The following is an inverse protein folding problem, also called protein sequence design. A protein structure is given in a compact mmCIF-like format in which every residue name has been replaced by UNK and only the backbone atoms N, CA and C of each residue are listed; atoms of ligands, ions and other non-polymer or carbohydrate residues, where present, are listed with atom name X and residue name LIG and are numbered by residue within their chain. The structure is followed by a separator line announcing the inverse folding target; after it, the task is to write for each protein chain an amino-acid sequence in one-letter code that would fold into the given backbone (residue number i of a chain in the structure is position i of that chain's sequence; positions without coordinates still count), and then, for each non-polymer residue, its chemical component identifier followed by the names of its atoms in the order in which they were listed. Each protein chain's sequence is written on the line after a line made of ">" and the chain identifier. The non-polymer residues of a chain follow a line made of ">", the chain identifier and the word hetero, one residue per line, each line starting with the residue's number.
data_IF_727753419662
#
_entry.id   IF_727753419662
#
_cell.length_a   1.000
_cell.length_b   1.000
_cell.length_c   1.000
_cell.angle_alpha   90.00
_cell.angle_beta   90.00
_cell.angle_gamma   90.00
#
_symmetry.space_group_name_H-M   'P 1'
#
loop_
_entity.id
_entity.type
_entity.pdbx_description
1 polymer ?
#
# COMPACT_ATOMS: atom_id res chain seq x y z
N UNK A 1 60.19 65.12 -5.35
CA UNK A 1 60.03 64.48 -4.21
C UNK A 1 58.39 64.56 -3.75
N UNK A 2 57.71 63.85 -3.65
CA UNK A 2 57.53 62.12 -3.49
C UNK A 2 56.63 61.01 -3.55
N UNK A 3 56.75 60.30 -4.96
CA UNK A 3 55.54 58.93 -4.79
C UNK A 3 54.53 58.86 -5.89
N UNK A 4 54.89 58.12 -6.87
CA UNK A 4 53.74 57.72 -7.56
C UNK A 4 53.52 56.16 -6.63
N UNK A 5 51.89 55.87 -7.05
CA UNK A 5 51.68 54.16 -7.24
C UNK A 5 49.92 54.61 -6.49
N UNK A 6 49.09 53.68 -7.43
CA UNK A 6 48.93 52.49 -7.94
C UNK A 6 47.86 52.58 -8.86
N UNK A 7 47.42 52.79 -9.84
CA UNK A 7 47.31 51.68 -10.63
C UNK A 7 45.99 50.82 -10.60
N UNK A 8 45.08 50.44 -11.85
CA UNK A 8 44.60 48.80 -11.99
C UNK A 8 43.26 49.01 -11.78
N UNK A 9 42.79 50.10 -12.81
CA UNK A 9 41.14 48.63 -12.83
C UNK A 9 41.80 46.99 -13.96
N UNK A 10 41.03 46.45 -12.77
CA UNK A 10 40.75 44.92 -13.62
C UNK A 10 39.44 44.67 -13.04
N UNK A 11 38.94 44.44 -14.20
CA UNK A 11 37.70 43.54 -14.17
C UNK A 11 37.90 42.17 -13.76
N UNK A 12 37.38 41.57 -12.68
CA UNK A 12 36.75 40.26 -12.39
C UNK A 12 35.40 39.80 -11.78
N UNK A 13 34.84 39.83 -12.98
CA UNK A 13 33.50 38.68 -12.33
C UNK A 13 34.14 37.67 -11.54
N UNK A 14 33.94 37.46 -10.16
CA UNK A 14 34.07 36.17 -9.40
C UNK A 14 32.37 36.32 -9.45
N UNK A 15 31.82 35.43 -9.87
CA UNK A 15 30.08 34.22 -9.71
C UNK A 15 30.72 33.42 -8.69
N UNK A 16 30.66 34.20 -7.64
CA UNK A 16 30.43 33.08 -6.37
C UNK A 16 28.94 32.35 -6.44
N UNK A 17 29.08 31.66 -7.50
CA UNK A 17 28.00 30.17 -7.67
C UNK A 17 28.23 29.59 -6.08
N UNK A 18 27.81 30.22 -4.98
CA UNK A 18 27.11 29.39 -3.72
C UNK A 18 26.32 28.34 -4.64
N UNK A 19 26.90 27.12 -3.89
CA UNK A 19 26.08 25.87 -4.56
C UNK A 19 24.58 26.16 -3.92
N UNK A 20 23.49 26.41 -4.54
CA UNK A 20 22.27 26.10 -4.20
C UNK A 20 22.14 24.93 -3.50
N UNK A 21 22.25 25.03 -2.10
CA UNK A 21 22.14 23.49 -1.57
C UNK A 21 20.63 23.55 -1.94
N UNK A 22 20.49 22.18 -2.41
CA UNK A 22 18.96 21.67 -2.94
C UNK A 22 18.10 21.66 -1.48
N UNK A 23 17.81 22.28 -1.25
CA UNK A 23 16.64 22.07 0.17
C UNK A 23 16.24 20.86 -0.09
N UNK A 24 16.14 19.80 0.62
CA UNK A 24 15.63 18.64 0.67
C UNK A 24 14.20 18.84 0.54
N UNK A 25 13.69 17.74 -1.03
CA UNK A 25 12.41 18.20 -0.98
C UNK A 25 11.13 18.13 -0.20
N UNK A 26 11.68 17.36 0.57
CA UNK A 26 10.63 17.73 1.67
C UNK A 26 9.88 18.88 2.26
N UNK A 27 11.15 20.00 2.15
CA UNK A 27 10.37 21.22 2.80
C UNK A 27 10.24 22.46 1.50
N UNK A 28 10.44 21.54 0.29
CA UNK A 28 9.90 21.98 -0.81
C UNK A 28 8.26 22.03 -1.53
N UNK A 29 7.96 20.79 -0.84
CA UNK A 29 6.51 19.90 -0.78
C UNK A 29 5.67 21.07 0.67
N UNK A 30 4.50 21.45 -0.08
CA UNK A 30 3.09 21.69 0.68
C UNK A 30 2.40 20.83 0.51
N UNK A 31 2.77 19.77 1.43
CA UNK A 31 1.45 18.57 1.26
C UNK A 31 0.49 18.82 1.71
N UNK A 32 -0.81 19.18 0.61
CA UNK A 32 -2.09 19.83 0.67
C UNK A 32 -2.90 18.40 0.92
N UNK A 33 -2.45 17.82 0.71
CA UNK A 33 -3.34 16.33 1.44
C UNK A 33 -2.66 15.38 2.71
N UNK A 34 -4.66 15.54 2.95
CA UNK A 34 -4.40 14.79 3.92
C UNK A 34 -4.34 13.27 4.72
N UNK A 35 -4.05 12.80 3.69
CA UNK A 35 -3.86 11.21 4.01
C UNK A 35 -2.42 11.33 3.71
N UNK A 36 -1.38 11.38 4.38
CA UNK A 36 0.16 10.28 4.01
C UNK A 36 -0.04 9.11 3.79
N UNK A 37 1.08 8.92 2.53
CA UNK A 37 1.26 7.34 2.48
C UNK A 37 2.27 6.84 3.45
N UNK A 38 1.81 6.14 4.19
CA UNK A 38 2.41 5.44 5.37
C UNK A 38 3.07 4.15 4.45
N UNK A 39 4.34 3.57 5.99
CA UNK A 39 5.32 3.26 5.47
C UNK A 39 5.65 2.28 4.24
N UNK A 40 6.89 1.43 4.25
CA UNK A 40 6.90 0.07 3.62
C UNK A 40 7.12 -0.91 4.79
N UNK A 41 6.52 -1.66 4.54
CA UNK A 41 6.47 -3.34 5.22
C UNK A 41 7.36 -4.21 4.62
N UNK A 42 8.12 -4.81 4.76
CA UNK A 42 9.27 -5.28 4.07
C UNK A 42 8.43 -7.14 3.35
N UNK A 43 7.49 -7.32 4.00
CA UNK A 43 6.27 -8.98 3.32
C UNK A 43 5.43 -8.01 2.65
N UNK A 44 4.74 -7.16 2.90
CA UNK A 44 3.20 -6.68 2.26
C UNK A 44 3.47 -5.60 1.37
N UNK A 45 4.43 -5.02 1.34
CA UNK A 45 4.80 -3.99 0.57
C UNK A 45 4.51 -2.38 0.98
N UNK A 46 4.18 -1.27 0.32
CA UNK A 46 3.46 -0.23 0.36
C UNK A 46 1.86 -0.53 1.44
N UNK A 47 2.58 0.57 2.68
CA UNK A 47 1.37 0.45 3.45
C UNK A 47 0.11 1.38 2.95
N UNK A 48 -0.68 0.95 2.89
CA UNK A 48 -2.85 1.71 2.33
C UNK A 48 -3.21 2.23 3.52
N UNK A 49 -4.47 2.95 2.95
CA UNK A 49 -5.52 3.04 3.33
C UNK A 49 -6.76 2.56 2.43
N UNK A 50 -7.10 1.63 2.89
CA UNK A 50 -8.48 1.20 1.88
C UNK A 50 -9.14 2.66 1.20
N UNK A 51 -9.87 2.61 -0.26
CA UNK A 51 -10.51 3.74 -0.92
C UNK A 51 -11.55 2.59 -0.88
N UNK A 52 -13.15 3.36 -1.02
CA UNK A 52 -14.24 2.27 -1.12
C UNK A 52 -14.10 2.14 -2.57
N UNK A 53 -15.08 0.93 -2.66
CA UNK A 53 -15.20 0.40 -3.90
C UNK A 53 -13.53 -0.50 -4.57
N UNK A 54 -12.50 -0.53 -3.78
CA UNK A 54 -11.18 -0.80 -4.25
C UNK A 54 -11.29 -2.54 -3.44
N UNK A 55 -10.40 -2.95 -4.29
CA UNK A 55 -10.16 -4.67 -3.72
C UNK A 55 -9.42 -4.83 -2.55
N UNK A 56 -8.94 -3.57 -2.44
CA UNK A 56 -8.33 -2.77 -0.52
C UNK A 56 -9.50 -3.27 0.84
N UNK A 57 -10.82 -2.29 0.01
CA UNK A 57 -11.46 -1.83 0.86
C UNK A 57 -12.55 -3.55 0.90
N UNK A 58 -13.02 -3.77 0.06
CA UNK A 58 -13.21 -5.30 -0.13
C UNK A 58 -12.25 -6.32 1.00
N UNK A 59 -10.91 -6.61 1.20
CA UNK A 59 -10.26 -7.23 1.81
C UNK A 59 -10.30 -6.83 3.50
N UNK A 60 -10.47 -5.36 3.45
CA UNK A 60 -10.75 -4.67 4.92
C UNK A 60 -11.74 -5.70 5.91
N UNK A 61 -13.27 -5.14 4.53
CA UNK A 61 -14.02 -5.74 5.42
C UNK A 61 -14.60 -7.45 5.23
N UNK A 62 -13.81 -7.81 4.13
CA UNK A 62 -14.02 -9.53 4.90
C UNK A 62 -12.60 -10.06 5.97
N UNK A 63 -11.64 -9.23 5.96
CA UNK A 63 -11.18 -9.36 7.27
C UNK A 63 -11.87 -9.58 8.75
N UNK A 64 -12.30 -8.71 8.76
CA UNK A 64 -13.22 -7.81 9.86
C UNK A 64 -14.22 -8.39 10.64
N UNK A 65 -15.08 -9.22 9.28
CA UNK A 65 -16.45 -10.18 9.31
C UNK A 65 -16.15 -11.46 9.89
N UNK A 66 -16.86 -12.33 10.90
CA UNK A 66 -16.95 -13.76 11.74
C UNK A 66 -17.24 -14.07 10.01
N UNK A 67 -16.25 -15.79 10.14
CA UNK A 67 -16.77 -16.39 8.77
C UNK A 67 -17.93 -17.03 9.43
N UNK A 68 -18.64 -17.38 7.95
CA UNK A 68 -19.85 -18.02 8.05
C UNK A 68 -20.36 -18.58 6.96
N UNK A 69 -21.69 -18.99 6.82
CA UNK A 69 -22.19 -19.09 5.37
C UNK A 69 -22.50 -17.37 4.21
N UNK A 70 -23.12 -16.61 5.41
CA UNK A 70 -23.39 -15.46 4.66
C UNK A 70 -22.22 -14.88 4.14
N UNK A 71 -21.09 -15.00 4.74
CA UNK A 71 -19.19 -14.67 4.39
C UNK A 71 -19.19 -14.94 3.44
N UNK A 72 -19.10 -16.31 2.68
CA UNK A 72 -18.60 -17.49 1.65
C UNK A 72 -19.78 -16.60 0.63
N UNK A 73 -21.09 -16.25 1.07
CA UNK A 73 -21.80 -16.25 0.37
C UNK A 73 -21.85 -14.57 -0.43
N UNK A 74 -21.73 -13.59 0.15
CA UNK A 74 -20.85 -12.39 0.34
C UNK A 74 -19.68 -12.40 -0.65
N UNK A 75 -18.56 -12.92 0.10
CA UNK A 75 -17.28 -12.41 -0.97
C UNK A 75 -16.99 -13.51 -1.98
N UNK A 76 -17.43 -14.59 -1.80
CA UNK A 76 -17.28 -16.22 -3.18
C UNK A 76 -18.56 -16.16 -4.31
N UNK A 77 -18.16 -16.30 -5.68
CA UNK A 77 -18.58 -16.31 -6.38
C UNK A 77 -19.50 -17.62 -6.13
N UNK A 78 -20.90 -17.64 -6.92
CA UNK A 78 -22.02 -18.42 -6.29
C UNK A 78 -21.68 -20.30 -7.16
N UNK A 79 -20.60 -20.31 -8.35
CA UNK A 79 -19.95 -20.97 -9.37
C UNK A 79 -18.80 -22.07 -8.20
N UNK A 80 -18.30 -21.37 -7.76
CA UNK A 80 -16.70 -22.16 -6.88
C UNK A 80 -16.99 -21.94 -5.48
N UNK A 81 -18.15 -21.91 -4.58
CA UNK A 81 -18.65 -21.29 -3.04
C UNK A 81 -18.07 -23.00 -2.78
N UNK A 82 -18.07 -24.15 -3.69
CA UNK A 82 -18.23 -24.95 -2.74
C UNK A 82 -16.83 -25.74 -2.60
N UNK A 83 -16.01 -25.80 -3.95
CA UNK A 83 -14.80 -25.61 -3.95
C UNK A 83 -13.55 -25.08 -3.15
N UNK A 84 -14.27 -23.63 -3.13
CA UNK A 84 -13.14 -22.84 -1.99
C UNK A 84 -13.95 -23.06 -0.79
N UNK A 85 -14.70 -23.61 -0.19
CA UNK A 85 -15.05 -23.68 1.20
C UNK A 85 -14.37 -24.95 1.29
N UNK A 86 -14.24 -26.18 0.61
CA UNK A 86 -13.42 -27.38 1.15
C UNK A 86 -12.09 -27.32 0.67
N UNK A 87 -11.78 -25.87 0.73
CA UNK A 87 -9.85 -25.87 0.11
C UNK A 87 -9.64 -25.04 1.58
N UNK A 88 -10.40 -24.28 1.77
CA UNK A 88 -9.78 -23.04 2.52
C UNK A 88 -11.12 -22.72 4.44
N UNK A 89 -11.59 -23.49 4.23
CA UNK A 89 -12.68 -23.59 5.47
C UNK A 89 -12.17 -24.14 6.80
N UNK A 90 -10.90 -24.50 6.92
CA UNK A 90 -10.28 -24.53 8.39
C UNK A 90 -9.02 -22.98 8.14
N UNK A 91 -8.63 -22.79 6.86
CA UNK A 91 -8.01 -21.69 7.11
C UNK A 91 -8.06 -19.86 7.46
N UNK A 92 -10.31 -20.15 6.80
CA UNK A 92 -10.60 -18.79 7.56
C UNK A 92 -11.10 -18.94 8.63
N UNK A 93 -11.61 -20.12 9.29
CA UNK A 93 -12.64 -20.65 10.30
C UNK A 93 -10.95 -19.85 11.55
N UNK A 94 -9.75 -20.21 11.29
CA UNK A 94 -8.96 -19.93 12.13
C UNK A 94 -8.75 -18.64 11.86
N UNK A 95 -8.53 -17.36 10.76
CA UNK A 95 -8.40 -16.64 10.56
C UNK A 95 -9.54 -15.39 10.98
N UNK A 96 -10.20 -15.61 10.51
CA UNK A 96 -11.43 -14.83 10.82
C UNK A 96 -12.60 -14.31 12.20
N UNK A 97 -12.31 -13.90 12.93
CA UNK A 97 -12.59 -12.25 12.17
C UNK A 97 -10.96 -11.64 12.90
N UNK A 98 -10.67 -11.01 11.86
CA UNK A 98 -9.91 -9.76 12.06
C UNK A 98 -9.68 -8.34 12.84
N UNK A 99 -9.40 -8.12 14.17
CA UNK A 99 -9.55 -6.66 14.51
C UNK A 99 -8.36 -5.90 14.27
N UNK A 100 -7.16 -6.72 13.82
CA UNK A 100 -5.98 -5.40 14.02
C UNK A 100 -5.48 -6.24 12.29
N UNK A 101 -5.04 -5.34 11.43
CA UNK A 101 -4.92 -5.61 10.25
C UNK A 101 -4.07 -4.43 9.80
N UNK A 102 -3.17 -4.90 9.12
CA UNK A 102 -2.71 -3.94 8.11
C UNK A 102 -3.09 -3.78 6.55
N UNK A 103 -2.78 -2.93 5.77
CA UNK A 103 -3.54 -3.58 4.47
C UNK A 103 -1.95 -2.86 3.53
N UNK A 104 -0.86 -3.65 2.68
CA UNK A 104 -0.45 -3.80 1.58
C UNK A 104 -1.18 -2.86 0.18
N UNK A 105 -0.55 -1.99 -0.74
CA UNK A 105 -1.22 -2.03 -1.84
C UNK A 105 -1.26 -3.43 -2.87
N UNK A 106 -2.60 -3.59 -3.74
CA UNK A 106 -2.64 -4.62 -4.35
C UNK A 106 -1.48 -4.58 -5.51
N UNK A 107 -1.45 -6.04 -5.77
CA UNK A 107 -0.64 -5.96 -7.13
C UNK A 107 -1.71 -6.46 -8.18
N UNK A 108 -1.79 -5.98 -9.35
CA UNK A 108 -3.14 -6.37 -10.18
C UNK A 108 -1.85 -7.25 -11.12
N UNK A 109 -2.89 -8.33 -11.66
CA UNK A 109 -2.29 -9.25 -12.88
C UNK A 109 -3.21 -9.56 -13.67
N UNK A 110 -2.95 -11.01 -14.87
CA UNK A 110 -3.92 -11.13 -15.41
C UNK A 110 -4.50 -12.10 -15.24
N UNK A 111 -4.32 -13.26 -13.51
CA UNK A 111 -4.92 -13.92 -12.91
C UNK A 111 -5.92 -13.38 -11.62
N UNK A 112 -5.46 -12.18 -11.26
CA UNK A 112 -6.49 -11.10 -10.75
C UNK A 112 -5.83 -10.11 -9.46
N UNK A 113 -6.58 -9.96 -8.83
CA UNK A 113 -5.77 -8.60 -7.63
C UNK A 113 -5.35 -9.24 -6.51
N UNK A 114 -4.29 -9.18 -6.32
CA UNK A 114 -3.90 -9.68 -4.85
C UNK A 114 -3.51 -8.56 -4.02
N UNK A 115 -4.16 -8.83 -2.78
CA UNK A 115 -3.92 -7.63 -2.13
C UNK A 115 -3.28 -8.40 -0.28
N UNK A 116 -2.04 -8.39 0.02
CA UNK A 116 -1.01 -8.96 0.69
C UNK A 116 -1.89 -7.98 2.13
N UNK A 117 -1.60 -8.64 2.91
CA UNK A 117 -2.27 -7.84 4.62
C UNK A 117 -1.06 -8.82 5.48
N UNK A 118 -1.37 -8.01 6.89
CA UNK A 118 -0.76 -8.42 7.77
C UNK A 118 -1.43 -8.16 9.17
N UNK A 119 -1.72 -9.61 10.03
CA UNK A 119 -2.70 -9.58 10.61
C UNK A 119 -1.74 -10.02 12.50
N UNK A 120 -2.58 -9.85 13.16
CA UNK A 120 -2.31 -10.06 14.68
C UNK A 120 -1.75 -9.16 15.21
N UNK A 121 -0.98 -9.91 16.63
CA UNK A 121 0.49 -9.21 17.25
C UNK A 121 1.65 -9.59 16.67
N UNK A 122 1.41 -11.00 16.28
CA UNK A 122 2.87 -11.79 16.17
C UNK A 122 2.99 -11.67 14.32
N UNK A 123 2.76 -10.20 13.73
CA UNK A 123 2.93 -10.15 12.88
C UNK A 123 2.94 -10.89 11.12
N UNK A 124 1.53 -11.66 11.48
CA UNK A 124 1.43 -12.81 10.94
C UNK A 124 1.28 -11.87 9.31
N UNK A 125 1.56 -12.70 7.90
CA UNK A 125 0.95 -12.41 6.73
C UNK A 125 0.52 -13.23 5.67
N UNK A 126 -0.89 -12.54 5.03
CA UNK A 126 -1.77 -13.44 4.16
C UNK A 126 -1.77 -12.64 2.76
N UNK A 127 -1.82 -13.24 2.22
CA UNK A 127 -2.79 -12.68 0.54
C UNK A 127 -4.14 -12.92 0.52
N UNK A 128 -5.49 -12.13 0.10
CA UNK A 128 -5.92 -12.25 -0.62
C UNK A 128 -6.11 -12.27 -2.02
N UNK A 129 -6.12 -12.76 -2.95
CA UNK A 129 -7.05 -12.48 -4.13
C UNK A 129 -8.04 -12.44 -4.82
N UNK A 130 -8.47 -11.63 -5.47
CA UNK A 130 -9.66 -11.24 -6.05
C UNK A 130 -9.84 -11.03 -7.25
N UNK A 131 -10.72 -11.68 -7.86
CA UNK A 131 -11.29 -11.26 -9.47
C UNK A 131 -12.16 -10.54 -9.56
N UNK A 132 -12.11 -9.75 -10.21
CA UNK A 132 -12.92 -7.86 -10.51
C UNK A 132 -14.34 -8.81 -11.48
N UNK A 133 -15.34 -9.03 -10.70
CA UNK A 133 -16.24 -9.65 -11.75
C UNK A 133 -17.94 -8.06 -12.27
N UNK A 134 -17.19 -7.16 -11.89
CA UNK A 134 -17.96 -6.09 -11.93
C UNK A 134 -17.34 -5.12 -11.68
N UNK A 135 -17.26 -3.46 -12.14
CA UNK A 135 -16.77 -2.41 -11.84
C UNK A 135 -17.23 -2.38 -10.59
N UNK A 136 -15.48 -2.13 -9.70
CA UNK A 136 -15.36 -2.18 -8.23
C UNK A 136 -16.28 -3.29 -7.69
N UNK A 137 -16.52 -4.47 -7.61
CA UNK A 137 -17.47 -5.65 -7.56
C UNK A 137 -16.08 -7.06 -7.64
N UNK A 138 -15.78 -7.59 -6.47
CA UNK A 138 -14.59 -8.79 -6.37
C UNK A 138 -15.14 -9.76 -5.60
N UNK A 139 -14.63 -10.80 -6.05
CA UNK A 139 -15.19 -11.86 -5.54
C UNK A 139 -13.43 -12.58 -5.40
N UNK A 140 -13.44 -13.35 -4.21
CA UNK A 140 -12.43 -13.64 -2.92
C UNK A 140 -12.85 -15.41 -4.46
N UNK A 141 -10.81 -15.43 -4.56
CA UNK A 141 -11.22 -17.17 -5.28
C UNK A 141 -9.85 -18.30 -4.75
N UNK A 142 -8.87 -16.98 -4.02
CA UNK A 142 -7.88 -17.53 -3.23
C UNK A 142 -7.57 -16.93 -1.86
N UNK A 143 -7.00 -17.60 -1.34
CA UNK A 143 -6.50 -17.12 0.40
C UNK A 143 -4.88 -17.83 0.78
N UNK A 144 -4.02 -17.33 0.19
CA UNK A 144 -2.63 -17.51 0.72
C UNK A 144 -2.33 -17.05 2.10
N UNK A 145 -1.56 -18.18 3.10
CA UNK A 145 -1.07 -17.48 4.61
C UNK A 145 0.33 -18.05 4.23
N UNK A 146 0.94 -16.97 4.88
CA UNK A 146 2.21 -16.94 4.67
C UNK A 146 3.17 -16.60 6.46
N UNK A 147 3.77 -18.14 7.16
CA UNK A 147 4.17 -17.90 8.25
C UNK A 147 5.49 -17.10 7.92
#
# INVERSE_FOLDING_TARGET
>A
MNKRTSLCLLLTFLLVSAPVGALPLATQLSFSKSSPYLGLDTKIGQLIQPVEGSSEAYTAKALAEPYSLDWVEKYVAEDVRFSFVRTFDQVLANLLPQTTWALGKAVRSQEGVAVPFRYGEEMRYGTFVWIEVAEGAYALVSITLNP
#
